data_IF_750346080181
#
_entry.id   IF_750346080181
#
_cell.length_a   1.000
_cell.length_b   1.000
_cell.length_c   1.000
_cell.angle_alpha   90.00
_cell.angle_beta   90.00
_cell.angle_gamma   90.00
#
_symmetry.space_group_name_H-M   'P 1'
#
loop_
_entity.id
_entity.type
_entity.pdbx_description
1 polymer ?
#
# COMPACT_ATOMS: atom_id res chain seq x y z
N UNK A 1 14.60 -4.34 -9.38
CA UNK A 1 13.53 -3.39 -8.61
C UNK A 1 12.45 -5.11 -8.52
N UNK A 2 12.76 -6.08 -8.82
CA UNK A 2 11.84 -7.13 -9.34
C UNK A 2 11.18 -7.37 -7.40
N UNK A 3 11.88 -7.17 -6.82
CA UNK A 3 11.89 -7.97 -5.27
C UNK A 3 10.91 -6.71 -4.63
N UNK A 4 10.94 -5.48 -5.45
CA UNK A 4 9.96 -4.67 -4.55
C UNK A 4 8.97 -4.83 -5.43
N UNK A 5 8.63 -5.15 -6.57
CA UNK A 5 7.17 -4.89 -7.31
C UNK A 5 6.62 -6.57 -6.24
N UNK A 6 7.56 -7.61 -6.16
CA UNK A 6 7.22 -8.81 -5.48
C UNK A 6 6.45 -8.23 -4.38
N UNK A 7 7.43 -7.57 -3.28
CA UNK A 7 6.39 -7.12 -2.25
C UNK A 7 5.26 -6.07 -2.04
N UNK A 8 5.16 -5.29 -3.23
CA UNK A 8 3.94 -4.73 -3.28
C UNK A 8 2.41 -5.71 -3.87
N UNK A 9 3.25 -6.52 -4.32
CA UNK A 9 2.51 -7.61 -4.66
C UNK A 9 1.61 -8.29 -3.79
N UNK A 10 2.70 -8.89 -2.98
CA UNK A 10 2.78 -9.51 -1.85
C UNK A 10 1.37 -8.60 -0.64
N UNK A 11 1.67 -7.85 -0.92
CA UNK A 11 0.44 -6.07 -0.08
C UNK A 11 -0.16 -6.62 -0.93
N UNK A 12 -0.84 -6.71 -1.86
CA UNK A 12 -2.06 -6.80 -2.58
C UNK A 12 -2.52 -8.20 -2.42
N UNK A 13 -1.98 -8.97 -2.18
CA UNK A 13 -2.82 -10.57 -1.86
C UNK A 13 -3.00 -10.63 -0.74
N UNK A 14 -2.18 -10.15 0.50
CA UNK A 14 -2.45 -10.02 1.70
C UNK A 14 -3.63 -9.07 2.23
N UNK A 15 -4.01 -8.51 1.09
CA UNK A 15 -4.60 -7.18 1.44
C UNK A 15 -4.53 -5.86 2.13
N UNK A 16 -3.26 -5.68 2.09
CA UNK A 16 -2.63 -4.61 2.87
C UNK A 16 -2.14 -3.43 1.97
N UNK A 17 -1.51 -2.82 3.03
CA UNK A 17 -1.18 -1.85 2.13
C UNK A 17 -0.01 -1.13 2.49
N UNK A 18 0.96 -0.36 1.47
CA UNK A 18 2.21 0.08 1.63
C UNK A 18 2.98 1.02 1.72
N UNK A 19 4.09 1.58 2.63
CA UNK A 19 4.51 2.88 2.46
C UNK A 19 5.97 2.83 1.68
N UNK A 20 5.89 3.31 0.37
CA UNK A 20 6.95 3.82 -0.29
C UNK A 20 7.80 4.77 -0.07
N UNK A 21 8.95 4.16 1.32
CA UNK A 21 10.01 5.94 1.59
C UNK A 21 10.94 5.81 0.67
N UNK A 22 11.44 6.70 -0.10
CA UNK A 22 11.83 7.06 -0.89
C UNK A 22 12.30 8.02 -1.87
N UNK A 23 13.49 8.93 -2.44
CA UNK A 23 13.30 10.01 -3.33
C UNK A 23 12.40 9.92 -4.39
N UNK A 24 12.43 11.57 -5.10
CA UNK A 24 11.55 11.63 -6.23
C UNK A 24 12.28 11.15 -7.35
N UNK A 25 11.13 10.69 -8.46
CA UNK A 25 12.03 10.01 -9.67
C UNK A 25 11.95 8.40 -9.24
N UNK A 26 12.11 8.07 -8.64
CA UNK A 26 12.03 6.13 -8.89
C UNK A 26 11.56 5.26 -9.15
N UNK A 27 10.10 6.01 -9.83
CA UNK A 27 9.37 4.82 -10.87
C UNK A 27 8.11 4.46 -9.77
N UNK A 28 7.75 5.03 -8.92
CA UNK A 28 6.33 5.09 -7.83
C UNK A 28 5.28 4.89 -8.39
N UNK A 29 5.20 6.29 -9.38
CA UNK A 29 3.80 6.12 -10.01
C UNK A 29 4.14 4.87 -11.13
N UNK A 30 4.77 4.68 -12.03
CA UNK A 30 4.95 3.63 -12.80
C UNK A 30 4.66 2.59 -12.52
N UNK A 31 4.88 1.87 -11.21
CA UNK A 31 5.05 1.04 -10.46
C UNK A 31 3.43 0.75 -10.04
N UNK A 32 2.73 2.03 -9.26
CA UNK A 32 1.51 1.72 -8.94
C UNK A 32 0.36 1.66 -10.42
N UNK A 33 0.67 2.76 -11.18
CA UNK A 33 -0.40 2.14 -12.69
C UNK A 33 0.12 0.85 -13.11
N UNK A 34 1.00 0.35 -13.56
CA UNK A 34 1.46 -0.97 -14.00
C UNK A 34 0.37 -1.86 -13.27
N UNK A 35 1.07 -2.27 -11.88
CA UNK A 35 0.07 -3.04 -10.77
C UNK A 35 -1.90 -2.94 -11.03
N UNK A 36 -2.40 -1.90 -11.23
CA UNK A 36 -3.37 -1.59 -11.32
C UNK A 36 -4.12 -2.00 -12.91
N UNK A 37 -2.97 -1.62 -13.84
CA UNK A 37 -3.30 -2.31 -15.21
C UNK A 37 -3.33 -3.77 -15.39
N UNK A 38 -2.44 -4.38 -15.24
CA UNK A 38 -2.41 -5.89 -14.74
C UNK A 38 -3.30 -6.64 -13.99
N UNK A 39 -4.13 -6.00 -13.17
CA UNK A 39 -5.26 -6.78 -12.55
C UNK A 39 -6.50 -6.27 -13.02
N UNK A 40 -6.98 -5.00 -13.56
CA UNK A 40 -7.95 -4.73 -14.95
C UNK A 40 -8.62 -3.53 -13.78
N UNK A 41 -8.15 -3.11 -12.34
CA UNK A 41 -8.11 -2.37 -11.27
C UNK A 41 -8.80 -0.84 -11.80
N UNK A 42 -9.18 0.25 -10.87
CA UNK A 42 -9.15 1.16 -11.13
C UNK A 42 -8.15 2.19 -10.49
N UNK A 43 -7.50 3.12 -11.16
CA UNK A 43 -6.36 3.59 -10.64
C UNK A 43 -6.19 4.67 -10.46
N UNK A 44 -6.06 5.82 -9.29
CA UNK A 44 -6.25 6.82 -8.67
C UNK A 44 -4.99 7.11 -8.45
N UNK A 45 -4.62 8.75 -8.25
CA UNK A 45 -3.47 8.81 -7.62
C UNK A 45 -3.76 10.90 -7.19
N UNK A 46 -3.60 10.65 -5.69
CA UNK A 46 -3.51 12.42 -5.18
C UNK A 46 -2.07 12.76 -4.67
N UNK A 47 -1.92 13.77 -4.90
CA UNK A 47 -0.89 14.34 -4.21
C UNK A 47 -0.94 15.23 -3.18
N UNK A 48 -0.39 15.00 -1.70
CA UNK A 48 -0.76 15.25 -0.65
C UNK A 48 0.33 16.49 -0.65
N UNK A 49 -0.61 17.63 -0.50
CA UNK A 49 -0.10 18.90 -0.22
C UNK A 49 -0.79 19.79 1.02
N UNK A 50 0.04 20.87 2.06
CA UNK A 50 -0.53 21.31 2.77
C UNK A 50 -2.03 21.99 2.91
N UNK A 51 -2.45 22.18 2.35
CA UNK A 51 -3.79 22.94 1.66
C UNK A 51 -5.33 21.75 1.40
N UNK A 52 -4.54 20.71 1.01
CA UNK A 52 -5.56 18.98 0.78
C UNK A 52 -6.53 19.09 2.04
N UNK A 53 -7.29 19.12 2.35
CA UNK A 53 -8.64 18.74 2.96
C UNK A 53 -9.01 17.39 3.16
N UNK A 54 -9.49 16.95 4.15
CA UNK A 54 -9.65 15.16 4.12
C UNK A 54 -11.18 15.13 3.20
N UNK A 55 -12.03 15.94 2.71
CA UNK A 55 -12.93 15.98 1.43
C UNK A 55 -12.57 15.37 0.30
N UNK A 56 -11.13 16.15 -0.24
CA UNK A 56 -10.59 15.72 -1.66
C UNK A 56 -10.16 14.37 -1.19
N UNK A 57 -10.19 13.87 -0.43
CA UNK A 57 -9.23 12.21 -0.47
C UNK A 57 -10.68 11.47 -0.49
N UNK A 58 -11.85 11.68 0.70
CA UNK A 58 -12.82 10.77 0.77
C UNK A 58 -14.16 11.57 -0.06
N UNK A 59 -14.42 12.27 -0.51
CA UNK A 59 -15.20 13.08 -1.34
C UNK A 59 -16.11 14.07 -0.52
N UNK A 60 -17.01 14.31 -1.12
CA UNK A 60 -17.74 15.56 -0.12
C UNK A 60 -19.47 15.82 -1.03
N UNK A 61 -20.34 15.82 -0.14
CA UNK A 61 -21.60 15.71 -0.62
C UNK A 61 -22.07 17.16 -0.40
N UNK A 62 -22.43 17.74 -2.27
CA UNK A 62 -22.77 18.98 -2.53
C UNK A 62 -24.03 19.08 -3.17
N UNK A 63 -24.27 20.36 -3.00
CA UNK A 63 -26.08 20.53 -3.37
C UNK A 63 -26.15 20.64 -5.51
N UNK A 64 -26.92 19.37 -5.52
CA UNK A 64 -27.36 19.86 -7.69
C UNK A 64 -28.39 20.88 -7.03
N UNK A 65 -27.85 21.73 -8.16
CA UNK A 65 -28.94 23.16 -8.21
C UNK A 65 -30.17 22.71 -9.08
N UNK A 66 -30.38 21.93 -10.02
CA UNK A 66 -30.61 21.11 -11.59
C UNK A 66 -31.35 19.98 -11.05
N UNK A 67 -31.03 18.94 -10.03
CA UNK A 67 -31.86 18.36 -9.75
C UNK A 67 -32.51 18.26 -8.05
N UNK A 68 -32.41 19.56 -7.43
CA UNK A 68 -32.72 19.88 -6.37
C UNK A 68 -32.39 19.39 -5.01
N UNK A 69 -31.42 18.58 -4.59
CA UNK A 69 -30.74 17.36 -4.37
C UNK A 69 -29.26 17.48 -3.71
N UNK A 70 -29.08 17.12 -2.54
CA UNK A 70 -27.58 16.99 -2.59
C UNK A 70 -26.93 15.46 -3.17
N UNK A 71 -26.35 15.88 -3.53
CA UNK A 71 -25.35 14.39 -4.56
C UNK A 71 -24.05 14.26 -3.80
N UNK A 72 -23.69 12.98 -3.69
CA UNK A 72 -22.67 12.81 -3.18
C UNK A 72 -21.04 12.38 -4.27
N UNK A 73 -20.41 13.48 -4.11
CA UNK A 73 -19.20 12.98 -5.17
C UNK A 73 -18.00 12.41 -4.68
N UNK A 74 -18.24 11.46 -4.92
CA UNK A 74 -16.63 10.70 -4.63
C UNK A 74 -15.61 10.89 -4.83
N UNK A 75 -14.72 10.89 -4.09
CA UNK A 75 -12.86 11.05 -3.43
C UNK A 75 -12.27 9.98 -4.42
N UNK A 76 -10.72 10.25 -4.54
CA UNK A 76 -10.11 9.22 -5.14
C UNK A 76 -9.75 8.19 -4.10
N UNK A 77 -9.93 7.90 -2.76
CA UNK A 77 -10.22 6.76 -2.49
C UNK A 77 -11.16 5.38 -3.06
N UNK A 78 -12.25 6.03 -3.96
CA UNK A 78 -13.06 5.20 -4.55
C UNK A 78 -12.87 4.25 -5.41
N UNK A 79 -10.92 3.96 -5.35
CA UNK A 79 -10.39 2.95 -6.20
C UNK A 79 -9.65 2.21 -5.80
N UNK A 80 -9.49 1.07 -6.91
CA UNK A 80 -8.88 -0.35 -6.28
C UNK A 80 -7.31 -0.04 -6.03
N UNK A 81 -6.94 0.59 -6.35
CA UNK A 81 -5.40 0.79 -6.57
C UNK A 81 -5.30 2.48 -6.38
N UNK A 82 -4.88 3.54 -5.09
CA UNK A 82 -4.87 4.33 -4.94
C UNK A 82 -3.00 4.77 -4.85
N UNK A 83 -2.47 5.47 -5.06
CA UNK A 83 -1.47 6.49 -5.06
C UNK A 83 -1.52 7.79 -4.15
N UNK A 84 -0.82 7.39 -2.86
CA UNK A 84 -1.20 8.92 -1.58
C UNK A 84 0.15 9.30 -1.84
N UNK A 85 0.79 10.28 -2.96
CA UNK A 85 1.88 10.51 -3.16
C UNK A 85 2.18 11.62 -2.34
N UNK A 86 3.31 12.24 -1.55
CA UNK A 86 3.89 12.51 -0.45
C UNK A 86 3.13 12.63 0.71
N UNK A 87 2.57 11.62 1.50
CA UNK A 87 1.51 11.54 2.70
C UNK A 87 2.03 12.80 3.59
N UNK A 88 3.74 12.62 4.05
CA UNK A 88 3.83 13.65 5.19
C UNK A 88 3.56 14.53 4.57
N UNK A 89 3.24 15.38 3.48
CA UNK A 89 3.34 16.76 3.28
C UNK A 89 1.41 17.38 3.43
N UNK A 90 0.64 16.77 4.12
CA UNK A 90 -0.43 17.13 4.01
C UNK A 90 -0.56 17.20 5.90
N UNK A 91 -1.52 17.91 6.43
CA UNK A 91 -1.96 17.82 7.54
C UNK A 91 -2.11 16.55 8.14
N UNK A 92 -2.07 16.02 9.80
CA UNK A 92 -2.87 15.18 10.63
C UNK A 92 -3.97 14.84 10.38
N UNK A 93 -4.61 15.64 9.93
CA UNK A 93 -6.17 15.47 9.87
C UNK A 93 -6.65 14.91 8.86
N UNK A 94 -5.98 15.28 7.50
CA UNK A 94 -6.20 14.93 5.92
C UNK A 94 -5.29 13.34 6.26
N UNK A 95 -4.36 13.25 6.96
CA UNK A 95 -3.74 11.75 6.56
C UNK A 95 -4.70 11.03 7.67
N UNK A 96 -5.20 11.24 8.74
CA UNK A 96 -5.70 10.53 9.08
C UNK A 96 -6.86 10.04 8.44
N UNK A 97 -7.83 10.85 7.67
CA UNK A 97 -8.87 10.12 7.10
C UNK A 97 -8.96 9.22 5.77
N UNK A 98 -7.45 9.21 5.53
CA UNK A 98 -6.63 7.89 4.42
C UNK A 98 -6.74 6.87 4.88
N UNK A 99 -5.92 7.14 6.63
CA UNK A 99 -5.70 5.96 7.64
C UNK A 99 -6.76 5.19 7.99
N UNK A 100 -7.94 5.63 8.56
CA UNK A 100 -9.19 5.31 8.66
C UNK A 100 -10.21 4.92 7.24
N UNK A 101 -9.99 5.66 5.87
CA UNK A 101 -10.54 4.78 4.96
C UNK A 101 -9.35 2.37 4.84
N UNK A 102 -8.54 3.15 5.29
CA UNK A 102 -7.73 1.89 5.01
C UNK A 102 -7.87 1.01 6.21
N UNK A 103 -8.10 0.90 6.94
CA UNK A 103 -8.38 0.11 8.05
C UNK A 103 -9.51 -0.16 7.85
N UNK A 104 -10.53 0.77 7.86
CA UNK A 104 -12.24 0.35 8.01
C UNK A 104 -12.73 -0.05 6.75
N UNK A 105 -12.18 0.24 5.47
CA UNK A 105 -12.25 -0.25 3.90
C UNK A 105 -13.85 0.35 3.70
N UNK A 106 -13.86 1.59 4.71
CA UNK A 106 -15.20 2.57 4.27
C UNK A 106 -14.83 3.79 4.50
N UNK A 107 -15.63 4.65 4.03
CA UNK A 107 -15.99 6.24 3.79
C UNK A 107 -17.01 6.53 4.62
N UNK A 108 -16.93 7.46 5.59
CA UNK A 108 -18.53 7.88 6.86
C UNK A 108 -18.21 9.86 5.64
N UNK A 109 -19.47 9.96 5.65
CA UNK A 109 -19.56 11.38 5.47
C UNK A 109 -21.04 11.94 5.38
N UNK A 110 -20.95 12.80 6.53
CA UNK A 110 -22.31 12.86 7.28
C UNK A 110 -22.76 11.54 8.03
N UNK A 111 -23.93 11.38 7.41
CA UNK A 111 -24.39 10.05 8.18
C UNK A 111 -24.48 8.95 7.20
N UNK A 112 -23.73 8.90 6.09
CA UNK A 112 -24.04 8.02 5.30
C UNK A 112 -22.58 6.91 5.23
N UNK A 113 -22.60 5.96 4.96
CA UNK A 113 -21.32 5.19 5.11
C UNK A 113 -20.99 4.46 4.02
N UNK A 114 -20.27 4.17 2.95
CA UNK A 114 -20.00 4.23 1.98
C UNK A 114 -18.87 3.12 1.84
N UNK A 115 -18.80 1.69 1.48
CA UNK A 115 -17.87 0.58 1.45
C UNK A 115 -16.72 1.08 0.01
N UNK A 116 -15.37 0.54 0.53
CA UNK A 116 -14.85 0.96 -0.76
C UNK A 116 -15.08 -0.59 -1.65
N UNK A 117 -14.87 -0.46 -2.94
CA UNK A 117 -14.47 -1.68 -3.48
C UNK A 117 -13.58 -2.60 -3.61
N UNK A 118 -13.35 -3.55 -3.35
CA UNK A 118 -12.46 -4.86 -3.36
C UNK A 118 -11.99 -5.11 -4.92
N UNK A 119 -10.55 -5.18 -4.75
CA UNK A 119 -9.59 -5.37 -4.01
C UNK A 119 -8.98 -3.68 -3.54
N UNK A 120 -8.44 -3.31 -2.08
CA UNK A 120 -8.26 -1.68 -2.00
C UNK A 120 -6.78 -1.91 -1.75
N UNK A 121 -5.65 -0.98 -2.40
CA UNK A 121 -4.34 -1.23 -2.04
C UNK A 121 -3.62 0.12 -2.41
N UNK A 122 -3.58 0.85 -1.25
CA UNK A 122 -3.11 2.61 -0.80
C UNK A 122 -1.40 1.86 -0.88
N UNK A 123 -0.99 2.24 -2.06
CA UNK A 123 0.59 3.17 -1.83
C UNK A 123 0.58 4.16 -1.66
N UNK A 124 1.14 4.63 -0.54
CA UNK A 124 1.87 5.81 0.23
C UNK A 124 2.70 5.79 -0.16
N UNK A 125 3.14 7.18 -0.28
CA UNK A 125 4.73 7.51 -0.66
C UNK A 125 5.06 8.62 0.57
N UNK A 126 6.40 8.53 0.87
CA UNK A 126 6.68 9.78 1.72
C UNK A 126 8.34 10.37 1.11
N UNK A 127 8.90 11.25 1.14
CA UNK A 127 10.35 11.55 1.48
C UNK A 127 11.39 11.87 2.95
N UNK A 128 11.78 10.91 2.75
CA UNK A 128 12.35 11.15 4.14
C UNK A 128 13.62 12.34 4.65
N UNK A 129 13.90 12.80 2.71
CA UNK A 129 14.78 14.05 2.97
C UNK A 129 13.80 15.40 3.65
N UNK A 130 13.07 15.39 3.04
CA UNK A 130 12.14 16.55 3.27
C UNK A 130 11.48 16.95 3.89
N UNK A 131 12.12 17.30 5.38
CA UNK A 131 11.56 17.70 6.96
C UNK A 131 10.97 18.94 6.89
N UNK A 132 11.28 19.84 5.86
CA UNK A 132 10.49 21.30 6.09
C UNK A 132 9.50 21.14 5.55
N UNK A 133 8.28 21.56 6.74
CA UNK A 133 6.84 21.76 6.00
C UNK A 133 6.30 20.50 5.91
N UNK A 134 6.81 19.32 6.72
CA UNK A 134 5.98 18.42 6.76
C UNK A 134 5.31 17.76 7.53
N UNK A 135 4.66 16.79 7.92
CA UNK A 135 4.22 15.99 9.04
C UNK A 135 4.08 14.87 9.24
N UNK A 136 5.86 14.34 10.02
CA UNK A 136 5.60 12.56 10.19
C UNK A 136 4.52 11.63 10.56
N UNK A 137 4.52 10.46 10.06
CA UNK A 137 3.42 9.94 10.57
C UNK A 137 4.07 9.35 11.87
N UNK A 138 3.11 9.56 12.68
CA UNK A 138 3.17 8.55 14.23
C UNK A 138 3.62 6.98 13.76
N UNK A 139 3.90 6.53 14.83
CA UNK A 139 4.56 4.91 14.77
C UNK A 139 2.97 4.22 14.85
N UNK A 140 2.16 4.94 15.73
CA UNK A 140 0.61 3.64 15.80
C UNK A 140 0.21 4.29 14.07
N UNK A 141 0.43 4.96 13.52
CA UNK A 141 -0.41 5.30 12.36
C UNK A 141 0.72 4.39 10.86
N UNK A 142 1.98 4.51 11.23
CA UNK A 142 2.87 3.53 10.18
C UNK A 142 2.29 2.05 10.50
N UNK A 143 1.98 1.92 11.78
CA UNK A 143 1.18 0.26 11.96
C UNK A 143 0.07 -0.17 11.32
N UNK A 144 -0.20 0.39 10.56
CA UNK A 144 -1.84 0.11 9.24
C UNK A 144 -0.85 0.21 7.80
N UNK A 145 0.05 0.70 7.93
CA UNK A 145 0.75 -0.36 6.78
C UNK A 145 1.33 -1.77 6.64
N UNK A 146 1.24 -2.77 5.47
CA UNK A 146 1.73 -4.13 6.16
C UNK A 146 2.95 -3.93 5.97
N UNK A 147 4.18 -3.19 5.21
CA UNK A 147 5.29 -2.90 5.26
C UNK A 147 5.57 -2.06 4.80
N UNK A 148 6.65 -1.30 5.11
CA UNK A 148 7.49 -0.29 4.45
C UNK A 148 8.91 -0.84 3.32
N UNK A 149 8.47 -0.06 2.50
CA UNK A 149 9.18 -0.52 1.18
C UNK A 149 10.47 1.03 0.53
N UNK A 150 12.03 0.92 0.66
CA UNK A 150 12.68 1.68 0.00
C UNK A 150 12.82 1.18 -1.04
N UNK A 151 12.60 1.99 -2.39
CA UNK A 151 13.08 1.39 -3.80
C UNK A 151 14.62 1.24 -4.04
N UNK A 152 15.03 2.51 -3.48
CA UNK A 152 16.31 3.02 -3.89
C UNK A 152 16.27 3.54 -5.56
N UNK A 153 17.60 4.15 -5.76
CA UNK A 153 18.32 3.84 -6.76
C UNK A 153 18.35 2.66 -7.93
N UNK A 154 17.93 2.52 -9.30
CA UNK A 154 18.77 1.91 -9.75
C UNK A 154 20.04 1.46 -10.31
N UNK A 155 20.83 0.80 -10.34
CA UNK A 155 22.32 0.20 -10.75
C UNK A 155 21.81 1.07 -12.11
N UNK A 156 23.65 1.42 -12.45
CA UNK A 156 24.17 1.85 -13.52
C UNK A 156 23.47 1.06 -15.04
N UNK A 157 23.22 -0.16 -15.47
CA UNK A 157 23.37 -1.02 -15.99
C UNK A 157 21.10 -1.04 -15.76
N UNK A 158 20.50 -0.93 -14.81
CA UNK A 158 19.24 -0.98 -14.88
C UNK A 158 18.64 0.64 -15.67
N UNK A 159 19.74 1.65 -14.80
CA UNK A 159 19.40 2.75 -15.31
C UNK A 159 19.71 2.91 -17.08
N UNK A 160 20.45 2.95 -17.55
CA UNK A 160 20.83 2.33 -18.81
C UNK A 160 19.09 1.84 -19.41
N UNK A 161 18.85 0.62 -18.85
CA UNK A 161 17.81 0.06 -19.62
C UNK A 161 16.29 0.97 -19.29
N UNK A 162 16.16 1.64 -18.18
CA UNK A 162 15.07 2.20 -18.23
C UNK A 162 14.92 3.33 -19.12
N UNK A 163 16.06 4.14 -19.68
CA UNK A 163 16.70 4.96 -20.74
C UNK A 163 16.23 4.60 -22.28
N UNK A 164 16.80 2.96 -22.39
CA UNK A 164 16.39 2.59 -23.89
C UNK A 164 14.64 2.37 -24.01
N UNK A 165 14.29 1.89 -22.59
CA UNK A 165 12.81 1.62 -22.45
C UNK A 165 11.60 2.65 -22.99
N UNK A 166 12.22 4.26 -22.20
CA UNK A 166 11.39 5.29 -22.71
C UNK A 166 11.31 5.49 -24.03
N UNK A 167 12.99 5.85 -24.43
CA UNK A 167 13.45 6.20 -25.41
C UNK A 167 12.62 5.80 -26.80
N UNK A 168 12.04 4.21 -26.64
CA UNK A 168 11.03 3.92 -27.72
C UNK A 168 9.63 4.03 -27.70
N UNK A 169 9.26 4.06 -26.61
CA UNK A 169 7.46 4.01 -26.14
C UNK A 169 7.64 4.27 -24.42
N UNK A 170 6.46 4.44 -24.02
CA UNK A 170 5.95 4.77 -22.90
C UNK A 170 5.96 2.95 -22.49
N UNK A 171 5.84 2.54 -21.30
CA UNK A 171 6.93 1.17 -20.73
C UNK A 171 4.82 0.57 -20.47
N UNK A 172 4.44 1.77 -20.23
CA UNK A 172 2.85 1.29 -19.62
C UNK A 172 1.78 0.75 -20.57
N UNK A 173 2.20 0.98 -22.02
CA UNK A 173 1.26 0.80 -23.29
C UNK A 173 1.48 -0.47 -23.37
N UNK A 174 2.85 -1.47 -23.18
CA UNK A 174 3.15 -2.92 -23.34
C UNK A 174 2.52 -3.43 -22.02
N UNK A 175 1.82 -2.54 -20.95
CA UNK A 175 1.34 -3.96 -19.95
C UNK A 175 -0.07 -4.10 -20.35
N UNK A 176 -0.28 -5.53 -20.07
CA UNK A 176 -1.59 -6.58 -20.55
C UNK A 176 -2.11 -6.51 -18.90
N UNK A 177 -3.36 -6.96 -19.40
CA UNK A 177 -4.20 -7.55 -17.94
C UNK A 177 -3.36 -8.98 -17.83
N UNK A 178 -3.51 -9.42 -16.83
CA UNK A 178 -2.69 -10.39 -16.63
C UNK A 178 -3.95 -11.26 -15.84
N UNK A 179 -4.46 -10.25 -14.70
CA UNK A 179 -5.74 -11.18 -14.55
C UNK A 179 -6.56 -10.07 -13.69
N UNK A 180 -8.20 -10.59 -13.64
CA UNK A 180 -9.24 -9.36 -12.91
C UNK A 180 -9.27 -9.05 -11.31
N UNK A 181 -10.04 -8.37 -10.90
CA UNK A 181 -10.34 -8.08 -9.46
C UNK A 181 -10.61 -9.28 -8.90
N UNK A 182 -12.00 -9.98 -9.29
CA UNK A 182 -12.30 -11.60 -8.58
C UNK A 182 -11.27 -12.63 -8.66
N UNK A 183 -10.36 -12.47 -9.39
CA UNK A 183 -9.26 -13.42 -9.21
C UNK A 183 -8.07 -12.95 -8.07
N UNK A 184 -8.22 -11.67 -8.27
CA UNK A 184 -7.18 -11.01 -7.05
C UNK A 184 -7.87 -11.24 -5.53
N UNK A 185 -8.98 -11.20 -5.60
CA UNK A 185 -9.92 -11.40 -4.43
C UNK A 185 -9.84 -13.10 -4.02
N UNK A 186 -10.25 -14.00 -5.49
CA UNK A 186 -9.91 -15.17 -4.74
C UNK A 186 -8.20 -15.56 -4.45
N UNK A 187 -7.25 -15.38 -5.12
CA UNK A 187 -6.02 -15.25 -4.46
C UNK A 187 -5.46 -14.99 -2.93
N UNK A 188 -6.54 -13.88 -3.11
CA UNK A 188 -6.39 -13.05 -0.97
C UNK A 188 -6.76 -14.17 -0.04
N UNK A 189 -8.05 -14.89 -0.82
CA UNK A 189 -8.75 -16.06 0.27
C UNK A 189 -7.52 -17.45 -0.08
N UNK A 190 -7.05 -18.26 -0.94
CA UNK A 190 -6.10 -19.28 -1.16
C UNK A 190 -4.72 -18.89 -0.45
N UNK A 191 -4.45 -17.77 -0.33
CA UNK A 191 -3.27 -17.26 0.27
C UNK A 191 -3.69 -17.35 2.00
N UNK A 192 -4.30 -17.29 2.13
CA UNK A 192 -5.33 -17.20 3.87
C UNK A 192 -4.85 -18.95 4.31
N UNK A 193 -5.21 -19.60 3.55
CA UNK A 193 -5.14 -21.06 3.57
C UNK A 193 -3.46 -22.03 3.77
N UNK A 194 -2.75 -20.86 3.21
CA UNK A 194 -1.25 -21.43 3.40
C UNK A 194 -0.56 -21.84 4.54
N UNK A 195 0.04 -23.21 4.51
CA UNK A 195 0.28 -23.34 6.14
C UNK A 195 1.27 -22.42 6.96
N UNK A 196 1.28 -22.79 7.86
CA UNK A 196 2.26 -22.03 9.06
C UNK A 196 2.09 -22.71 10.38
N UNK A 197 3.61 -23.55 10.00
CA UNK A 197 4.08 -24.55 11.23
C UNK A 197 3.73 -23.70 12.60
N UNK A 198 3.66 -24.46 13.39
CA UNK A 198 4.05 -23.72 15.21
C UNK A 198 5.07 -22.94 15.56
N UNK A 199 6.44 -23.73 15.25
CA UNK A 199 7.58 -23.82 15.36
C UNK A 199 7.64 -21.99 14.42
N UNK A 200 7.36 -21.92 13.22
CA UNK A 200 7.42 -20.35 12.82
C UNK A 200 6.37 -19.18 13.65
N UNK A 201 5.66 -19.96 13.81
CA UNK A 201 4.94 -18.98 14.60
C UNK A 201 5.45 -18.50 15.81
N UNK A 202 6.10 -19.01 16.43
CA UNK A 202 7.22 -18.96 17.58
C UNK A 202 8.50 -18.34 17.17
N UNK A 203 8.61 -18.39 16.22
CA UNK A 203 9.92 -17.72 15.51
C UNK A 203 9.74 -16.27 15.52
N UNK A 204 8.23 -16.05 14.88
CA UNK A 204 7.79 -14.64 14.59
C UNK A 204 7.45 -14.16 15.68
N UNK A 205 6.67 -14.28 17.18
CA UNK A 205 6.77 -14.14 17.93
C UNK A 205 8.00 -13.56 19.03
N UNK A 206 9.17 -14.31 18.38
CA UNK A 206 10.54 -14.56 18.86
C UNK A 206 11.41 -12.80 18.54
N UNK A 207 11.07 -13.10 16.92
CA UNK A 207 11.78 -11.90 16.50
C UNK A 207 10.68 -10.13 17.25
N UNK A 208 9.48 -10.36 17.57
CA UNK A 208 8.45 -8.95 17.85
C UNK A 208 9.08 -8.78 19.09
N UNK A 209 9.40 -9.63 19.82
CA UNK A 209 9.40 -10.21 21.70
C UNK A 209 10.77 -9.37 21.72
N UNK A 210 11.70 -9.62 20.62
CA UNK A 210 13.14 -9.30 20.78
C UNK A 210 13.31 -7.59 20.07
N UNK A 211 12.14 -7.35 19.16
CA UNK A 211 12.44 -5.61 18.86
C UNK A 211 11.89 -4.83 19.94
N UNK A 212 10.65 -5.52 21.02
CA UNK A 212 10.74 -4.46 22.31
C UNK A 212 11.67 -4.88 23.60
N UNK A 213 12.45 -5.37 23.16
CA UNK A 213 13.27 -5.21 24.48
C UNK A 213 14.97 -5.09 23.92
N UNK A 214 15.15 -4.51 22.72
CA UNK A 214 16.40 -3.90 21.89
C UNK A 214 16.81 -3.03 21.94
N UNK A 215 17.63 -2.14 22.40
CA UNK A 215 17.74 -0.41 23.12
C UNK A 215 17.73 0.51 21.87
N UNK A 216 18.17 -0.13 20.54
CA UNK A 216 18.22 1.01 19.79
C UNK A 216 16.82 0.45 18.55
N UNK A 217 15.44 0.08 19.20
CA UNK A 217 14.57 0.11 18.99
C UNK A 217 13.67 1.16 19.62
N UNK A 218 12.95 2.31 19.31
CA UNK A 218 12.35 3.63 20.26
C UNK A 218 10.71 2.58 20.19
N UNK A 219 10.22 2.10 19.20
CA UNK A 219 8.86 1.15 19.85
C UNK A 219 9.12 -0.08 18.95
N UNK A 220 8.48 -1.44 20.04
CA UNK A 220 8.88 -2.68 19.55
C UNK A 220 7.23 -3.01 18.49
N UNK A 221 7.61 -3.87 17.99
CA UNK A 221 6.28 -4.17 16.51
C UNK A 221 4.80 -4.91 17.86
N UNK A 222 4.18 -4.52 17.27
CA UNK A 222 2.87 -4.76 18.00
C UNK A 222 2.38 -5.85 17.75
N UNK A 223 1.49 -6.18 18.47
CA UNK A 223 0.61 -7.56 18.61
C UNK A 223 0.10 -7.74 17.29
N UNK A 224 -0.24 -6.64 16.23
CA UNK A 224 -1.08 -6.40 15.33
C UNK A 224 0.15 -6.60 14.28
N UNK A 225 1.02 -5.95 13.96
CA UNK A 225 2.30 -6.13 13.19
C UNK A 225 2.56 -7.72 13.32
N UNK A 226 2.94 -8.20 14.23
CA UNK A 226 2.97 -9.91 14.40
C UNK A 226 2.02 -10.45 13.27
N UNK A 227 0.84 -10.10 13.69
CA UNK A 227 -0.25 -10.81 12.90
C UNK A 227 0.04 -10.60 11.13
N UNK A 228 -0.01 -9.38 11.42
CA UNK A 228 0.27 -8.30 9.96
C UNK A 228 1.57 -9.34 9.10
N UNK A 229 2.76 -9.94 9.98
CA UNK A 229 3.71 -10.62 9.39
C UNK A 229 3.38 -12.03 8.79
N UNK A 230 2.71 -12.16 9.52
CA UNK A 230 2.19 -13.71 9.43
C UNK A 230 0.79 -13.79 8.07
N UNK A 231 0.42 -13.08 7.93
CA UNK A 231 -0.36 -12.52 6.68
C UNK A 231 0.23 -12.15 5.59
N UNK A 232 1.43 -11.46 5.92
CA UNK A 232 2.52 -11.39 4.93
C UNK A 232 3.50 -12.07 4.19
N UNK A 233 4.07 -13.45 5.20
CA UNK A 233 4.39 -14.46 4.77
C UNK A 233 3.86 -15.21 4.14
N UNK A 234 2.46 -15.52 4.26
CA UNK A 234 1.41 -16.11 3.38
C UNK A 234 1.37 -15.81 2.38
N UNK A 235 1.23 -14.83 2.13
CA UNK A 235 0.82 -14.27 0.99
C UNK A 235 2.45 -14.46 -0.17
N UNK A 236 3.50 -14.37 0.29
CA UNK A 236 4.80 -14.38 0.11
C UNK A 236 4.99 -15.80 -0.54
N UNK A 237 4.57 -16.58 -0.06
CA UNK A 237 4.96 -18.46 -0.27
C UNK A 237 4.05 -18.67 -0.89
N UNK A 238 2.36 -18.09 -1.28
CA UNK A 238 1.60 -18.08 -1.98
C UNK A 238 2.01 -17.83 -3.63
N UNK A 239 2.91 -16.29 -3.06
CA UNK A 239 3.11 -15.65 -4.69
C UNK A 239 4.38 -16.82 -5.47
N UNK A 240 4.92 -17.35 -4.42
CA UNK A 240 6.17 -18.40 -4.68
C UNK A 240 5.95 -19.69 -4.93
N UNK A 241 4.52 -20.12 -5.04
CA UNK A 241 3.61 -21.19 -5.70
C UNK A 241 3.98 -22.51 -4.50
N UNK A 242 4.16 -21.90 -3.05
CA UNK A 242 3.94 -22.85 -1.92
C UNK A 242 3.00 -22.86 -1.73
N UNK A 243 2.37 -23.95 -0.66
CA UNK A 243 1.67 -23.87 0.63
C UNK A 243 1.77 -23.91 1.57
N UNK A 244 2.94 -23.48 2.21
CA UNK A 244 3.35 -23.66 3.21
C UNK A 244 4.39 -22.47 3.43
N UNK A 245 4.89 -21.88 4.40
CA UNK A 245 6.18 -20.77 4.93
C UNK A 245 7.33 -21.48 5.47
N UNK A 246 8.26 -20.66 5.18
CA UNK A 246 9.74 -21.08 5.30
C UNK A 246 10.19 -19.86 6.05
N UNK A 247 11.10 -20.22 6.87
CA UNK A 247 12.00 -18.89 7.38
C UNK A 247 12.71 -17.77 7.10
N UNK A 248 13.16 -18.37 5.41
CA UNK A 248 13.48 -17.40 4.59
C UNK A 248 12.11 -16.45 4.08
N UNK A 249 10.97 -16.63 4.11
CA UNK A 249 9.96 -15.93 3.94
C UNK A 249 9.84 -14.56 5.24
N UNK A 250 9.86 -15.23 6.25
CA UNK A 250 9.90 -14.37 7.59
C UNK A 250 11.14 -13.15 7.65
N UNK A 251 12.17 -13.69 7.12
CA UNK A 251 13.33 -13.02 7.35
C UNK A 251 13.65 -11.78 5.78
N UNK A 252 12.61 -12.19 4.80
CA UNK A 252 12.58 -11.33 3.46
C UNK A 252 11.64 -9.98 4.02
N UNK A 253 10.69 -10.36 5.22
CA UNK A 253 9.73 -9.78 5.36
C UNK A 253 9.73 -8.69 6.92
N UNK A 254 10.62 -9.10 7.53
CA UNK A 254 11.46 -8.56 8.66
C UNK A 254 12.20 -7.51 8.61
#
# INVERSE_FOLDING_TARGET
KEDVTKLVLTSLIAGGHVLLEDVPGTGKTMLAKTVAKSVDAQFSRIQFTPDLLPSDVTGINYYNQKAGEFVFRRGPVFSNILLADEINRATPRTQSALLECMEEHQVTVDSDTYRLEEPFLVIATQNPIETAGTYQLPEAQLDRFLMKICMGYPEKDGEIEILNRFLKASPLTSVERVCSKEEVLKMQQEAKEVYVHPSLMGYIVDIAAATRKHSSVAIGVSPRGTLTMVNAARAFAYIEGREYIVPEDIRILA
#
